data_IF_602819503465
#
_entry.id   IF_602819503465
#
_cell.length_a   1.000
_cell.length_b   1.000
_cell.length_c   1.000
_cell.angle_alpha   90.00
_cell.angle_beta   90.00
_cell.angle_gamma   90.00
#
_symmetry.space_group_name_H-M   'P 1'
#
loop_
_entity.id
_entity.type
_entity.pdbx_description
1 polymer ?
#
# COMPACT_ATOMS: atom_id res chain seq x y z
N UNK A 1 40.12 8.02 11.03
CA UNK A 1 39.05 9.51 10.73
C UNK A 1 38.40 9.89 10.95
N UNK A 2 38.50 11.31 12.16
CA UNK A 2 37.24 12.32 12.49
C UNK A 2 36.87 13.00 11.40
N UNK A 3 35.62 13.30 11.48
CA UNK A 3 34.74 14.08 10.84
C UNK A 3 34.63 15.17 12.00
N UNK A 4 34.57 16.49 12.28
CA UNK A 4 34.04 17.59 12.89
C UNK A 4 32.99 17.89 12.58
N UNK A 5 32.42 18.26 13.65
CA UNK A 5 30.91 18.69 14.05
C UNK A 5 30.98 20.33 13.47
N UNK A 6 29.84 20.83 13.25
CA UNK A 6 29.42 22.27 12.96
C UNK A 6 29.40 23.27 14.15
N UNK A 7 29.78 23.90 14.12
CA UNK A 7 29.45 25.26 15.37
C UNK A 7 28.57 25.70 14.92
N UNK A 8 27.14 25.86 16.00
CA UNK A 8 26.21 26.68 15.66
C UNK A 8 26.42 28.22 16.42
N UNK A 9 26.90 29.05 15.73
CA UNK A 9 27.41 30.17 16.46
C UNK A 9 25.65 31.06 16.57
N UNK A 10 25.47 31.02 17.97
CA UNK A 10 24.27 32.12 18.43
C UNK A 10 24.42 33.05 18.31
N UNK A 11 24.06 33.83 17.06
CA UNK A 11 24.15 35.51 17.01
C UNK A 11 23.50 36.26 18.59
N UNK A 12 24.14 37.59 19.47
CA UNK A 12 22.71 37.73 20.05
C UNK A 12 21.44 38.91 19.12
N UNK A 13 20.66 38.94 20.22
CA UNK A 13 19.09 39.78 19.75
C UNK A 13 19.66 41.30 19.87
N UNK A 14 19.98 41.88 19.06
CA UNK A 14 20.03 43.61 18.93
C UNK A 14 18.05 44.07 19.31
N UNK A 15 18.27 44.61 19.92
CA UNK A 15 17.05 45.58 20.35
C UNK A 15 16.64 46.63 19.59
N UNK A 16 16.02 46.91 18.99
CA UNK A 16 14.94 47.50 18.18
C UNK A 16 14.19 48.78 19.01
N UNK A 17 14.49 49.95 18.75
CA UNK A 17 13.99 51.09 19.43
C UNK A 17 12.40 51.57 18.60
N UNK A 18 11.69 52.28 19.94
CA UNK A 18 10.19 52.38 19.52
C UNK A 18 10.26 53.69 18.36
N UNK A 19 9.01 52.97 17.45
CA UNK A 19 8.84 53.64 15.92
C UNK A 19 8.28 55.32 16.99
N UNK A 20 8.60 56.59 16.47
CA UNK A 20 8.41 57.74 16.56
C UNK A 20 6.74 57.84 15.83
N UNK A 21 5.78 58.69 15.83
CA UNK A 21 4.62 58.84 15.72
C UNK A 21 4.87 60.26 14.56
N UNK A 22 4.61 59.72 12.89
CA UNK A 22 4.94 60.82 11.99
C UNK A 22 3.91 61.44 12.26
N UNK A 23 4.17 62.90 11.24
CA UNK A 23 3.67 64.12 11.64
C UNK A 23 2.60 64.16 10.55
N UNK A 24 1.03 64.39 10.53
CA UNK A 24 0.03 64.34 10.06
C UNK A 24 0.17 65.79 8.92
N UNK A 25 0.23 65.31 8.24
CA UNK A 25 0.22 66.11 6.93
C UNK A 25 -1.49 66.37 6.24
N UNK A 26 -1.57 67.33 6.35
CA UNK A 26 -3.14 67.77 5.29
C UNK A 26 -2.92 67.26 4.23
N UNK A 27 -3.84 66.04 3.82
CA UNK A 27 -4.26 65.30 2.78
C UNK A 27 -5.36 66.75 2.06
N UNK A 28 -5.45 67.40 1.23
CA UNK A 28 -6.13 67.89 -0.03
C UNK A 28 -7.70 67.13 -0.24
N UNK A 29 -8.55 67.41 -0.87
CA UNK A 29 -9.41 66.29 -0.99
C UNK A 29 -8.93 65.86 -2.75
N UNK A 30 -8.83 64.67 -2.78
CA UNK A 30 -8.59 64.54 -4.24
C UNK A 30 -10.16 63.15 -4.79
N UNK A 31 -10.68 64.44 -5.18
CA UNK A 31 -12.09 63.51 -5.86
C UNK A 31 -11.07 62.86 -6.90
N UNK A 32 -10.64 61.85 -6.66
CA UNK A 32 -10.18 60.46 -7.55
C UNK A 32 -11.59 59.63 -7.21
N UNK A 33 -12.50 59.52 -8.37
CA UNK A 33 -13.21 57.74 -8.41
C UNK A 33 -12.89 56.44 -7.81
N UNK A 34 -13.52 55.86 -7.23
CA UNK A 34 -12.74 54.32 -6.86
C UNK A 34 -12.83 53.75 -8.10
N UNK A 35 -11.73 53.00 -8.58
CA UNK A 35 -12.17 52.03 -9.35
C UNK A 35 -13.63 51.06 -9.51
N UNK A 36 -14.08 50.86 -10.31
CA UNK A 36 -15.47 49.90 -10.54
C UNK A 36 -15.04 48.56 -9.75
N UNK A 37 -16.14 48.14 -9.25
CA UNK A 37 -15.40 46.85 -8.65
C UNK A 37 -15.17 46.02 -10.03
N UNK A 38 -14.05 45.31 -9.64
CA UNK A 38 -13.20 44.12 -10.70
C UNK A 38 -14.63 43.08 -10.50
N UNK A 39 -14.81 43.02 -12.10
CA UNK A 39 -15.52 41.91 -12.33
C UNK A 39 -17.21 42.22 -12.33
N UNK A 40 -18.30 42.21 -12.83
CA UNK A 40 -19.57 42.24 -13.07
C UNK A 40 -20.16 40.75 -12.30
N UNK A 41 -20.96 40.82 -11.01
CA UNK A 41 -21.48 39.43 -10.46
C UNK A 41 -21.59 38.33 -11.58
N UNK A 42 -22.12 39.24 -12.68
CA UNK A 42 -21.99 37.43 -13.94
C UNK A 42 -21.19 37.52 -14.18
N UNK A 43 -19.79 37.95 -14.37
CA UNK A 43 -18.48 37.59 -14.77
C UNK A 43 -17.76 36.46 -13.58
N UNK A 44 -18.83 36.75 -12.17
CA UNK A 44 -17.81 35.89 -11.07
C UNK A 44 -18.93 34.90 -11.31
N UNK A 45 -19.88 34.61 -11.50
CA UNK A 45 -20.55 33.62 -11.51
C UNK A 45 -20.34 32.60 -12.92
N UNK A 46 -19.92 33.19 -13.93
CA UNK A 46 -19.29 32.55 -15.30
C UNK A 46 -17.93 31.82 -14.75
N UNK A 47 -16.87 32.32 -14.32
CA UNK A 47 -15.94 32.19 -13.48
C UNK A 47 -15.78 31.10 -12.37
N UNK A 48 -17.15 30.86 -11.59
CA UNK A 48 -17.18 30.13 -11.02
C UNK A 48 -17.61 28.83 -11.22
N UNK A 49 -18.34 28.67 -12.43
CA UNK A 49 -18.89 27.47 -13.19
C UNK A 49 -17.33 27.09 -14.19
N UNK A 50 -17.01 28.09 -14.68
CA UNK A 50 -16.19 27.27 -15.15
C UNK A 50 -15.12 26.68 -14.26
N UNK A 51 -14.48 27.55 -13.44
CA UNK A 51 -13.79 26.51 -12.42
C UNK A 51 -14.11 25.38 -11.88
N UNK A 52 -15.31 25.07 -11.39
CA UNK A 52 -16.46 24.01 -11.19
C UNK A 52 -15.99 22.76 -12.20
N UNK A 53 -16.28 23.41 -13.17
CA UNK A 53 -15.98 22.19 -14.51
C UNK A 53 -14.61 21.95 -14.68
N UNK A 54 -13.51 22.89 -14.54
CA UNK A 54 -11.88 22.20 -14.44
C UNK A 54 -11.92 21.66 -13.41
N UNK A 55 -12.45 21.76 -12.17
CA UNK A 55 -12.48 20.72 -10.68
C UNK A 55 -12.57 19.37 -11.43
N UNK A 56 -13.91 19.32 -11.72
CA UNK A 56 -14.58 18.50 -12.80
C UNK A 56 -13.36 17.60 -13.47
N UNK A 57 -12.82 18.23 -14.31
CA UNK A 57 -12.26 17.68 -15.36
C UNK A 57 -11.02 16.91 -14.88
N UNK A 58 -10.21 17.42 -13.43
CA UNK A 58 -8.85 17.29 -12.90
C UNK A 58 -9.18 16.55 -12.44
N UNK A 59 -10.26 15.73 -11.74
CA UNK A 59 -11.15 15.02 -10.69
C UNK A 59 -10.88 13.88 -11.56
N UNK A 60 -12.20 13.70 -12.14
CA UNK A 60 -12.12 12.75 -13.40
C UNK A 60 -10.45 12.14 -14.08
N UNK A 61 -9.43 13.50 -14.40
CA UNK A 61 -8.36 12.70 -15.41
C UNK A 61 -7.45 11.77 -14.22
N UNK A 62 -7.49 11.98 -12.73
CA UNK A 62 -7.04 11.82 -11.60
C UNK A 62 -7.47 10.34 -11.55
N UNK A 63 -8.92 10.41 -11.22
CA UNK A 63 -9.59 8.72 -11.15
C UNK A 63 -9.07 8.19 -12.26
N UNK A 64 -9.04 8.38 -13.94
CA UNK A 64 -8.93 7.82 -14.75
C UNK A 64 -7.04 7.70 -14.84
N UNK A 65 -6.75 8.09 -13.99
CA UNK A 65 -4.95 7.60 -13.45
C UNK A 65 -4.71 6.77 -12.53
N UNK A 66 -5.74 7.42 -11.62
CA UNK A 66 -5.45 5.98 -10.83
C UNK A 66 -5.98 4.61 -11.49
N UNK A 67 -7.33 4.71 -12.11
CA UNK A 67 -7.90 3.21 -12.66
C UNK A 67 -6.79 2.59 -13.73
N UNK A 68 -6.14 3.44 -14.44
CA UNK A 68 -4.68 3.02 -15.15
C UNK A 68 -3.74 2.40 -14.51
N UNK A 69 -3.24 3.00 -12.87
CA UNK A 69 -1.83 2.53 -12.59
C UNK A 69 -2.83 1.41 -11.67
N UNK A 70 -3.86 1.38 -11.85
CA UNK A 70 -4.16 -0.36 -10.78
C UNK A 70 -4.44 -1.46 -11.45
N UNK A 71 -4.71 -0.82 -12.97
CA UNK A 71 -4.55 -2.13 -14.14
C UNK A 71 -3.22 -2.24 -14.48
N UNK A 72 -2.27 -1.27 -14.51
CA UNK A 72 -0.43 -1.50 -15.04
C UNK A 72 -0.55 -2.55 -14.08
N UNK A 73 -0.68 -2.33 -12.85
CA UNK A 73 0.19 -2.86 -11.56
C UNK A 73 -0.31 -4.56 -11.20
N UNK A 74 -1.66 -4.57 -11.63
CA UNK A 74 -2.59 -5.88 -12.05
C UNK A 74 -1.76 -6.63 -13.04
N UNK A 75 -1.42 -6.13 -14.27
CA UNK A 75 -0.83 -6.60 -15.34
C UNK A 75 0.78 -6.80 -15.52
N UNK A 76 1.36 -6.16 -14.60
CA UNK A 76 2.51 -6.32 -14.06
C UNK A 76 2.70 -7.37 -13.59
N UNK A 77 2.18 -7.88 -12.20
CA UNK A 77 1.86 -8.80 -11.52
C UNK A 77 1.70 -10.78 -12.20
N UNK A 78 0.58 -9.97 -13.14
CA UNK A 78 0.85 -10.88 -13.94
C UNK A 78 1.25 -11.77 -14.88
N UNK A 79 2.10 -10.54 -15.53
CA UNK A 79 3.22 -10.68 -16.47
C UNK A 79 4.50 -11.39 -15.75
N UNK A 80 4.94 -10.99 -14.66
CA UNK A 80 5.89 -11.34 -13.93
C UNK A 80 5.77 -13.33 -13.23
N UNK A 81 4.45 -13.10 -13.21
CA UNK A 81 3.82 -14.53 -12.49
C UNK A 81 4.28 -15.64 -13.90
N UNK A 82 3.51 -15.12 -15.20
CA UNK A 82 3.67 -15.88 -16.47
C UNK A 82 5.20 -15.71 -16.89
N UNK A 83 6.42 -14.60 -16.50
CA UNK A 83 7.69 -15.03 -16.99
C UNK A 83 7.98 -16.17 -16.03
N UNK A 84 7.98 -16.24 -14.50
CA UNK A 84 8.29 -16.69 -13.66
C UNK A 84 7.40 -18.74 -13.73
N UNK A 85 7.23 -18.87 -14.18
CA UNK A 85 6.50 -20.29 -15.06
C UNK A 85 7.27 -20.34 -16.18
N UNK A 86 7.56 -19.42 -16.80
CA UNK A 86 8.11 -19.81 -18.17
C UNK A 86 9.78 -20.35 -17.64
N UNK A 87 9.94 -19.29 -16.87
CA UNK A 87 11.43 -19.88 -16.73
C UNK A 87 11.74 -21.48 -15.92
N UNK A 88 10.42 -21.31 -14.91
CA UNK A 88 10.23 -22.76 -14.81
C UNK A 88 10.16 -24.09 -15.54
N UNK A 89 9.29 -23.90 -16.77
CA UNK A 89 8.85 -24.65 -17.25
C UNK A 89 10.48 -24.79 -18.23
N UNK A 90 11.44 -23.35 -18.53
CA UNK A 90 12.63 -23.50 -19.11
C UNK A 90 13.71 -24.80 -18.42
N UNK A 91 13.49 -24.56 -17.34
CA UNK A 91 14.24 -25.66 -16.12
C UNK A 91 14.14 -26.94 -15.96
N UNK A 92 12.58 -27.22 -15.84
CA UNK A 92 12.15 -28.87 -16.69
C UNK A 92 12.47 -29.16 -17.32
N UNK A 93 12.26 -28.48 -18.49
CA UNK A 93 12.92 -29.05 -20.47
C UNK A 93 14.48 -29.38 -19.96
N UNK A 94 15.47 -28.58 -19.50
CA UNK A 94 17.06 -28.26 -18.85
C UNK A 94 17.26 -30.07 -18.72
N UNK A 95 16.34 -30.34 -17.11
CA UNK A 95 16.33 -31.05 -16.57
C UNK A 95 15.95 -32.25 -17.25
N UNK A 96 15.04 -32.04 -17.84
CA UNK A 96 14.70 -33.51 -18.42
C UNK A 96 15.76 -33.76 -19.92
N UNK A 97 15.97 -33.18 -20.57
CA UNK A 97 16.93 -33.22 -21.08
C UNK A 97 18.20 -33.85 -20.87
N UNK A 98 18.91 -32.91 -19.60
CA UNK A 98 20.17 -33.57 -18.96
C UNK A 98 19.80 -35.03 -18.54
N UNK A 99 18.31 -35.84 -17.95
CA UNK A 99 18.16 -36.84 -17.68
C UNK A 99 18.28 -37.71 -19.11
N UNK A 100 17.94 -37.10 -20.69
CA UNK A 100 17.60 -37.76 -21.49
C UNK A 100 19.26 -38.42 -22.08
N UNK A 101 19.91 -37.55 -21.60
CA UNK A 101 21.47 -37.34 -22.21
C UNK A 101 21.92 -38.37 -21.72
N UNK A 102 21.69 -38.43 -19.65
CA UNK A 102 21.99 -39.67 -18.84
C UNK A 102 21.62 -40.80 -19.57
N UNK A 103 20.70 -41.39 -19.45
CA UNK A 103 20.06 -42.46 -20.15
C UNK A 103 20.94 -42.63 -21.59
N UNK A 104 20.71 -42.22 -22.51
CA UNK A 104 21.31 -42.34 -24.39
C UNK A 104 22.57 -42.62 -23.06
N UNK A 105 23.58 -41.96 -22.71
CA UNK A 105 25.19 -42.78 -22.19
C UNK A 105 24.89 -43.76 -21.82
N UNK A 106 23.95 -44.20 -20.74
CA UNK A 106 23.77 -45.40 -20.24
C UNK A 106 23.17 -46.64 -21.15
N UNK A 107 22.68 -46.50 -21.77
CA UNK A 107 22.23 -47.05 -23.18
C UNK A 107 23.26 -47.44 -24.20
N UNK A 108 24.64 -46.72 -24.39
CA UNK A 108 25.31 -45.96 -25.01
C UNK A 108 26.80 -47.62 -24.27
N UNK A 109 26.61 -47.32 -23.06
CA UNK A 109 28.03 -48.20 -22.33
C UNK A 109 27.49 -49.43 -22.38
N UNK A 110 25.75 -49.83 -21.93
CA UNK A 110 25.74 -51.04 -21.91
C UNK A 110 25.66 -51.40 -23.74
N UNK A 111 25.31 -51.15 -24.63
CA UNK A 111 25.60 -51.48 -26.06
C UNK A 111 27.46 -51.97 -25.99
N UNK A 112 28.18 -51.09 -25.23
CA UNK A 112 29.36 -51.37 -25.70
C UNK A 112 30.11 -52.79 -25.05
N UNK A 113 29.34 -52.64 -23.47
CA UNK A 113 29.50 -54.06 -22.81
C UNK A 113 29.14 -55.34 -22.84
N UNK A 114 27.88 -54.94 -23.94
CA UNK A 114 27.19 -56.29 -24.43
C UNK A 114 28.25 -56.92 -25.56
N UNK A 115 28.72 -55.78 -26.56
CA UNK A 115 29.22 -56.10 -27.58
C UNK A 115 31.08 -56.59 -27.08
N UNK A 116 31.57 -56.28 -25.98
CA UNK A 116 32.47 -56.52 -25.00
C UNK A 116 32.75 -58.45 -25.21
N UNK A 117 31.52 -58.54 -24.03
CA UNK A 117 31.41 -59.55 -23.48
C UNK A 117 30.66 -60.81 -24.92
N UNK A 118 30.00 -60.53 -25.58
CA UNK A 118 30.23 -61.29 -26.91
C UNK A 118 31.65 -61.49 -27.32
N UNK A 119 32.22 -60.53 -27.82
CA UNK A 119 33.74 -60.83 -28.15
C UNK A 119 33.87 -61.63 -27.72
N UNK A 120 34.61 -61.27 -26.12
CA UNK A 120 35.23 -62.08 -25.41
C UNK A 120 34.56 -63.22 -25.58
N UNK A 121 32.90 -63.93 -25.16
CA UNK A 121 32.79 -65.19 -25.06
C UNK A 121 33.34 -66.10 -26.86
N UNK A 122 33.08 -65.04 -27.94
CA UNK A 122 33.73 -65.55 -28.84
C UNK A 122 35.51 -65.81 -28.99
N UNK A 123 36.06 -64.93 -28.44
CA UNK A 123 37.63 -65.27 -28.60
C UNK A 123 37.81 -66.38 -27.08
N UNK A 124 37.12 -67.14 -26.50
CA UNK A 124 36.91 -68.15 -25.28
C UNK A 124 36.86 -69.10 -26.13
N UNK A 125 35.22 -69.50 -26.80
CA UNK A 125 34.87 -70.57 -28.23
C UNK A 125 36.64 -70.84 -28.77
N UNK A 126 36.95 -69.79 -29.13
CA UNK A 126 38.10 -69.92 -30.23
C UNK A 126 38.91 -70.70 -29.62
N UNK A 127 39.64 -69.90 -28.82
CA UNK A 127 40.75 -70.69 -27.44
C UNK A 127 40.64 -72.37 -27.29
N UNK A 128 38.95 -72.37 -27.39
CA UNK A 128 38.61 -73.84 -26.42
C UNK A 128 38.76 -74.52 -28.00
N UNK A 129 38.17 -74.30 -28.97
CA UNK A 129 38.20 -75.35 -29.82
C UNK A 129 39.52 -75.13 -30.42
N UNK A 130 40.54 -74.18 -30.73
CA UNK A 130 42.11 -74.02 -31.01
C UNK A 130 42.54 -75.53 -29.79
N UNK A 131 42.22 -75.49 -28.49
CA UNK A 131 42.73 -76.33 -27.62
C UNK A 131 42.10 -77.72 -27.67
N UNK A 132 40.95 -77.73 -28.17
CA UNK A 132 39.98 -79.18 -28.81
C UNK A 132 41.27 -79.64 -30.22
N UNK A 133 41.53 -78.93 -30.59
CA UNK A 133 42.10 -79.14 -32.14
C UNK A 133 43.74 -79.70 -31.97
N UNK A 134 44.57 -79.12 -31.04
CA UNK A 134 45.66 -79.09 -30.30
C UNK A 134 45.66 -80.28 -29.23
N UNK A 135 44.60 -80.31 -28.76
CA UNK A 135 44.79 -81.96 -28.23
C UNK A 135 44.00 -83.24 -28.86
N UNK A 136 44.21 -83.20 -30.06
CA UNK A 136 44.26 -83.94 -31.18
C UNK A 136 45.48 -85.02 -30.48
N UNK A 137 44.90 -85.82 -29.89
CA UNK A 137 45.76 -87.58 -29.04
C UNK A 137 47.25 -87.63 -29.46
N UNK A 138 47.77 -87.13 -28.71
CA UNK A 138 49.42 -88.12 -28.13
C UNK A 138 49.53 -88.11 -26.81
N UNK A 139 48.86 -89.21 -26.46
CA UNK A 139 49.22 -89.30 -24.84
C UNK A 139 50.60 -90.57 -25.29
N UNK A 140 51.43 -89.74 -25.45
CA UNK A 140 52.59 -90.07 -24.99
C UNK A 140 53.12 -90.33 -23.16
N UNK A 141 52.76 -91.51 -23.00
CA UNK A 141 53.21 -91.35 -21.55
C UNK A 141 54.62 -91.77 -21.46
N UNK A 142 55.35 -90.64 -21.41
CA UNK A 142 57.54 -90.77 -21.12
C UNK A 142 56.81 -91.50 -19.30
N UNK A 143 57.22 -93.24 -19.10
CA UNK A 143 58.08 -93.37 -18.28
C UNK A 143 59.35 -92.30 -17.29
N UNK A 144 58.95 -91.12 -16.91
CA UNK A 144 59.97 -90.48 -15.96
C UNK A 144 60.31 -91.48 -15.18
N UNK A 145 61.57 -91.42 -14.71
CA UNK A 145 62.89 -91.70 -13.86
C UNK A 145 62.02 -92.30 -12.41
N UNK A 146 62.10 -93.14 -11.66
CA UNK A 146 61.74 -93.47 -10.42
C UNK A 146 62.13 -92.02 -9.22
N UNK A 147 60.53 -90.97 -9.51
CA UNK A 147 61.01 -90.27 -8.77
C UNK A 147 61.04 -90.32 -7.31
N UNK A 148 62.12 -89.66 -6.65
CA UNK A 148 62.12 -90.11 -4.95
C UNK A 148 61.10 -89.05 -4.15
N UNK A 149 59.91 -90.50 -4.40
CA UNK A 149 59.04 -90.22 -3.85
C UNK A 149 58.80 -89.55 -2.19
N UNK A 150 59.99 -89.53 -1.30
CA UNK A 150 60.15 -88.63 -0.64
C UNK A 150 60.80 -87.39 -0.63
N UNK A 151 61.34 -87.00 -1.72
CA UNK A 151 61.17 -85.40 -2.25
C UNK A 151 59.74 -85.26 -2.56
N UNK A 152 59.14 -85.98 -3.24
CA UNK A 152 57.52 -85.26 -4.10
C UNK A 152 56.66 -85.30 -2.80
N UNK A 153 56.90 -86.16 -1.98
CA UNK A 153 55.74 -85.95 -0.71
C UNK A 153 56.12 -84.87 0.41
N UNK A 154 57.43 -84.05 0.30
CA UNK A 154 57.85 -83.34 1.28
C UNK A 154 57.70 -81.95 0.73
N UNK A 155 57.62 -82.20 -1.14
CA UNK A 155 57.41 -80.85 -2.19
C UNK A 155 55.82 -80.90 -1.85
N UNK A 156 54.75 -81.90 -2.06
CA UNK A 156 53.58 -81.74 -1.98
C UNK A 156 53.23 -81.30 0.07
N UNK A 157 53.95 -81.77 0.86
CA UNK A 157 53.62 -81.19 2.23
C UNK A 157 54.20 -79.64 2.35
N UNK A 158 55.36 -78.77 1.26
CA UNK A 158 56.21 -77.89 1.66
C UNK A 158 54.68 -77.14 0.38
N UNK A 159 54.32 -77.35 0.15
CA UNK A 159 52.87 -76.63 -0.62
C UNK A 159 52.06 -76.43 0.06
N UNK A 160 51.33 -77.40 0.40
CA UNK A 160 49.93 -77.41 1.65
C UNK A 160 50.43 -76.67 2.30
N UNK A 161 51.46 -76.83 3.42
CA UNK A 161 52.02 -75.40 4.21
C UNK A 161 51.97 -74.25 3.97
N UNK A 162 52.33 -74.04 2.32
CA UNK A 162 52.39 -72.94 1.76
C UNK A 162 51.17 -71.96 1.60
N UNK A 163 50.18 -73.05 1.07
CA UNK A 163 48.77 -72.58 0.52
C UNK A 163 47.98 -72.05 1.57
N UNK A 164 48.23 -73.17 2.82
CA UNK A 164 47.65 -72.70 4.34
C UNK A 164 48.00 -71.71 4.86
N UNK A 165 49.28 -71.12 4.28
CA UNK A 165 49.95 -69.81 4.79
C UNK A 165 49.64 -68.95 4.66
N UNK A 166 49.44 -69.31 3.15
CA UNK A 166 48.98 -67.42 1.90
C UNK A 166 47.12 -67.77 2.11
N UNK A 167 46.64 -68.78 2.65
CA UNK A 167 45.02 -68.55 3.03
C UNK A 167 44.64 -68.20 4.44
N UNK A 168 45.73 -68.34 5.22
CA UNK A 168 45.64 -67.85 6.36
C UNK A 168 45.69 -65.83 5.84
N UNK A 169 46.74 -65.50 5.61
CA UNK A 169 47.22 -64.01 5.31
C UNK A 169 46.64 -63.61 4.40
N UNK A 170 45.30 -64.04 3.39
CA UNK A 170 44.85 -63.92 2.63
C UNK A 170 43.14 -63.22 3.25
N UNK A 171 42.94 -64.36 4.47
CA UNK A 171 41.94 -64.15 5.12
C UNK A 171 42.14 -62.82 5.89
N UNK A 172 43.59 -63.06 6.82
CA UNK A 172 43.46 -61.92 7.53
C UNK A 172 43.89 -60.47 7.29
N UNK A 173 43.98 -60.48 5.54
CA UNK A 173 44.05 -59.34 4.49
C UNK A 173 42.65 -58.84 5.01
N UNK A 174 41.66 -59.86 4.36
CA UNK A 174 40.62 -59.86 3.92
C UNK A 174 39.51 -58.86 5.10
N UNK A 175 39.48 -59.79 6.41
CA UNK A 175 39.13 -59.24 6.87
C UNK A 175 39.77 -57.81 8.08
N UNK A 176 40.82 -57.56 7.84
CA UNK A 176 41.13 -56.22 8.16
C UNK A 176 40.88 -55.24 7.27
N UNK A 177 40.73 -55.54 5.94
CA UNK A 177 40.21 -54.71 5.12
C UNK A 177 38.75 -54.48 4.88
N UNK A 178 37.78 -55.06 5.44
CA UNK A 178 36.14 -54.86 5.93
C UNK A 178 35.97 -54.46 6.96
N UNK A 179 37.35 -54.54 7.90
CA UNK A 179 36.84 -54.17 9.53
C UNK A 179 37.15 -52.69 9.18
N UNK A 180 38.70 -51.98 8.23
CA UNK A 180 38.57 -50.89 8.02
C UNK A 180 37.36 -50.26 7.31
N UNK A 181 36.87 -50.70 6.46
CA UNK A 181 36.29 -50.02 5.58
C UNK A 181 34.75 -49.94 6.62
N UNK A 182 34.43 -50.97 7.14
CA UNK A 182 33.04 -50.70 8.22
C UNK A 182 33.35 -49.21 8.95
N UNK A 183 34.64 -49.24 9.48
CA UNK A 183 35.30 -48.02 10.49
C UNK A 183 34.82 -47.05 9.47
N UNK A 184 35.89 -46.66 8.10
CA UNK A 184 35.50 -45.55 7.69
C UNK A 184 33.65 -44.89 7.17
N UNK A 185 33.25 -46.20 7.00
CA UNK A 185 31.83 -46.17 6.43
C UNK A 185 31.23 -45.42 7.52
N UNK A 186 31.26 -46.19 9.13
CA UNK A 186 30.95 -46.13 10.21
C UNK A 186 31.29 -44.40 10.95
N UNK A 187 32.58 -44.03 10.78
CA UNK A 187 33.15 -42.44 11.05
C UNK A 187 32.60 -41.79 9.96
N UNK A 188 32.28 -41.65 8.47
CA UNK A 188 31.68 -40.91 7.86
C UNK A 188 30.40 -40.62 7.95
N UNK A 189 29.04 -41.37 8.07
CA UNK A 189 28.17 -42.07 8.26
C UNK A 189 27.61 -41.13 9.78
N UNK A 190 29.04 -41.19 10.48
CA UNK A 190 28.37 -40.16 12.29
C UNK A 190 29.19 -38.84 11.66
N UNK A 191 29.60 -38.59 11.22
CA UNK A 191 30.14 -37.07 10.95
C UNK A 191 29.04 -36.31 10.14
N UNK A 192 28.20 -37.37 9.07
CA UNK A 192 26.55 -36.78 8.45
C UNK A 192 25.79 -36.61 9.45
N UNK A 193 25.29 -37.54 9.96
CA UNK A 193 24.71 -37.42 11.45
C UNK A 193 25.12 -36.15 12.11
N UNK A 194 26.18 -36.18 12.37
CA UNK A 194 26.14 -34.89 13.24
C UNK A 194 26.21 -33.69 12.86
N UNK A 195 26.26 -33.29 11.39
CA UNK A 195 26.06 -32.00 10.34
C UNK A 195 24.81 -32.25 10.19
N UNK A 196 24.08 -33.26 10.09
CA UNK A 196 22.34 -33.32 10.21
C UNK A 196 21.83 -32.22 11.74
N UNK A 197 22.26 -33.21 12.38
CA UNK A 197 21.84 -32.41 13.68
C UNK A 197 22.00 -31.50 14.12
N UNK A 198 23.52 -30.58 13.73
CA UNK A 198 24.02 -28.92 13.59
C UNK A 198 23.15 -28.37 13.15
N UNK A 199 22.70 -28.75 11.51
CA UNK A 199 21.82 -27.53 10.43
C UNK A 199 20.62 -27.83 11.16
N UNK A 200 19.84 -29.02 12.08
CA UNK A 200 18.30 -29.19 12.53
C UNK A 200 18.26 -28.06 13.38
N UNK A 201 19.11 -27.79 14.49
CA UNK A 201 19.27 -27.07 15.64
C UNK A 201 19.72 -25.80 15.38
N UNK A 202 20.73 -25.44 14.70
CA UNK A 202 20.36 -23.81 13.44
C UNK A 202 18.87 -23.70 13.14
N UNK A 203 18.79 -24.02 12.40
CA UNK A 203 17.33 -24.11 11.78
C UNK A 203 16.01 -23.82 12.65
N UNK A 204 16.03 -24.49 13.92
CA UNK A 204 15.68 -24.62 14.75
C UNK A 204 15.61 -23.08 15.97
N UNK A 205 16.95 -22.74 15.82
CA UNK A 205 16.36 -21.34 16.60
C UNK A 205 16.63 -20.55 15.65
N UNK A 206 17.28 -20.64 14.35
CA UNK A 206 16.51 -19.00 13.90
C UNK A 206 14.95 -19.52 13.27
N UNK A 207 13.93 -20.22 13.65
CA UNK A 207 13.01 -20.47 13.35
C UNK A 207 11.84 -19.89 14.64
N UNK A 208 12.35 -20.05 15.99
CA UNK A 208 12.17 -19.18 16.94
C UNK A 208 12.68 -18.13 16.85
N UNK A 209 14.01 -17.79 16.69
CA UNK A 209 14.15 -15.60 16.59
C UNK A 209 13.16 -15.37 15.70
N UNK A 210 12.70 -15.86 14.53
CA UNK A 210 11.75 -15.03 13.51
C UNK A 210 10.14 -15.16 14.21
N UNK A 211 10.22 -16.32 15.26
CA UNK A 211 8.52 -16.43 15.97
C UNK A 211 8.91 -15.20 16.38
N UNK A 212 9.18 -14.74 17.40
CA UNK A 212 9.69 -13.88 18.68
C UNK A 212 9.90 -12.45 17.80
N UNK A 213 10.43 -12.48 16.73
CA UNK A 213 10.64 -10.89 16.11
C UNK A 213 9.05 -10.85 15.19
N UNK A 214 8.00 -11.69 14.95
CA UNK A 214 7.13 -11.80 14.36
C UNK A 214 5.54 -11.44 15.54
N UNK A 215 6.00 -12.05 16.63
CA UNK A 215 5.14 -11.64 17.89
C UNK A 215 5.64 -10.39 18.30
N UNK A 216 6.77 -9.72 18.55
CA UNK A 216 7.47 -8.42 19.10
C UNK A 216 7.00 -7.45 17.78
N UNK A 217 6.68 -8.02 16.55
CA UNK A 217 6.14 -7.17 15.18
C UNK A 217 4.63 -6.88 15.52
N UNK A 218 3.74 -8.08 16.22
CA UNK A 218 2.00 -8.35 16.27
C UNK A 218 2.20 -7.00 17.30
N UNK A 219 2.97 -7.20 18.37
CA UNK A 219 2.51 -6.25 19.59
C UNK A 219 2.94 -4.50 19.42
N UNK A 220 3.81 -4.42 18.12
CA UNK A 220 4.28 -2.79 17.44
C UNK A 220 2.97 -2.36 16.93
N UNK A 221 2.66 -3.40 16.12
CA UNK A 221 1.19 -3.05 15.34
C UNK A 221 -0.24 -2.97 16.12
N UNK A 222 -0.25 -3.66 17.46
CA UNK A 222 -2.02 -3.44 18.24
C UNK A 222 -1.50 -2.20 18.64
N UNK A 223 -0.05 -1.39 19.47
CA UNK A 223 0.36 -0.64 20.20
C UNK A 223 0.37 0.59 18.90
N UNK A 224 0.75 0.52 17.88
CA UNK A 224 0.43 1.61 16.82
C UNK A 224 -1.10 1.52 16.44
N UNK A 225 -2.03 1.20 16.44
CA UNK A 225 -3.26 1.24 15.98
C UNK A 225 -4.00 1.53 17.61
N UNK A 226 -3.38 0.91 18.47
CA UNK A 226 -4.35 1.83 19.99
C UNK A 226 -4.21 3.06 19.93
N UNK A 227 -2.78 3.70 19.81
CA UNK A 227 -2.52 4.99 19.37
C UNK A 227 -2.88 5.80 18.70
N UNK A 228 -3.20 5.25 17.50
CA UNK A 228 -4.45 6.01 16.46
C UNK A 228 -5.73 6.01 16.98
N UNK A 229 -6.26 4.90 17.32
CA UNK A 229 -7.83 4.99 18.17
C UNK A 229 -7.83 5.99 18.82
N UNK A 230 -6.74 6.38 19.82
CA UNK A 230 -7.08 6.82 21.36
C UNK A 230 -6.74 8.25 20.65
N UNK A 231 -5.78 9.46 19.63
CA UNK A 231 -5.52 10.35 18.93
C UNK A 231 -7.08 10.25 17.86
N UNK A 232 -7.51 9.71 17.55
CA UNK A 232 -8.88 9.38 16.61
C UNK A 232 -10.15 9.93 17.52
N UNK A 233 -9.93 9.45 18.87
CA UNK A 233 -10.84 9.65 19.82
C UNK A 233 -10.52 11.19 20.42
N UNK A 234 -9.43 11.45 20.35
CA UNK A 234 -9.26 12.85 21.27
C UNK A 234 -9.35 13.75 20.04
N UNK A 235 -9.55 13.42 18.77
CA UNK A 235 -9.08 14.80 17.99
C UNK A 235 -11.14 14.83 18.10
N UNK A 236 -12.07 13.48 17.96
CA UNK A 236 -13.40 13.25 17.72
C UNK A 236 -13.93 14.33 18.97
N UNK A 237 -13.46 14.24 19.97
CA UNK A 237 -13.86 14.93 21.25
C UNK A 237 -13.79 16.47 20.88
N UNK A 238 -12.22 16.93 20.83
CA UNK A 238 -11.92 18.08 20.45
C UNK A 238 -12.84 18.56 19.44
N UNK A 239 -13.58 17.92 17.98
CA UNK A 239 -14.22 18.52 16.72
C UNK A 239 -15.42 18.97 17.73
N UNK A 240 -16.19 17.78 18.69
CA UNK A 240 -16.99 18.12 19.37
C UNK A 240 -17.73 19.40 20.07
N UNK A 241 -16.78 19.22 21.29
CA UNK A 241 -16.50 20.47 21.79
C UNK A 241 -16.63 21.96 21.18
N UNK A 242 -15.93 22.09 20.04
CA UNK A 242 -15.73 23.59 19.50
C UNK A 242 -17.05 23.06 18.49
N UNK A 243 -17.55 22.48 17.81
CA UNK A 243 -19.39 22.25 17.21
C UNK A 243 -20.05 23.17 18.40
N UNK A 244 -19.76 22.04 19.56
CA UNK A 244 -20.54 22.98 20.71
C UNK A 244 -20.69 24.37 21.35
N UNK A 245 -19.38 24.79 20.75
CA UNK A 245 -18.74 25.94 21.09
C UNK A 245 -19.81 27.00 20.02
N UNK A 246 -19.41 26.85 18.82
CA UNK A 246 -19.87 26.88 17.11
C UNK A 246 -21.70 27.17 17.63
N UNK A 247 -22.21 26.37 17.82
CA UNK A 247 -23.78 26.06 17.99
C UNK A 247 -24.09 26.84 18.94
N UNK A 248 -23.50 27.51 20.30
CA UNK A 248 -23.64 28.55 21.16
C UNK A 248 -23.35 29.43 20.83
N UNK A 249 -22.53 30.06 20.21
CA UNK A 249 -22.08 31.07 19.48
C UNK A 249 -23.10 31.75 18.49
N UNK A 250 -23.78 30.68 17.90
CA UNK A 250 -24.95 30.57 16.53
C UNK A 250 -26.56 31.19 17.44
N UNK A 251 -26.62 30.48 18.35
CA UNK A 251 -28.11 30.73 19.23
C UNK A 251 -27.82 32.16 19.53
N UNK A 252 -26.40 31.90 19.92
CA UNK A 252 -26.44 33.99 20.47
C UNK A 252 -26.80 34.99 19.59
N UNK A 253 -26.31 34.69 18.96
CA UNK A 253 -25.84 35.10 17.56
C UNK A 253 -27.30 35.71 16.84
N UNK A 254 -28.62 34.93 17.24
CA UNK A 254 -30.00 34.13 16.58
C UNK A 254 -30.76 35.20 17.78
N UNK A 255 -30.12 35.12 18.82
CA UNK A 255 -30.84 35.73 20.24
C UNK A 255 -30.97 37.28 19.69
N UNK A 256 -29.60 37.84 19.70
CA UNK A 256 -29.40 39.17 19.52
C UNK A 256 -30.13 40.00 17.95
N UNK A 257 -30.20 38.87 17.13
CA UNK A 257 -30.91 39.49 16.04
C UNK A 257 -32.52 39.35 16.01
N UNK A 258 -32.84 38.54 16.85
CA UNK A 258 -34.22 38.27 17.45
C UNK A 258 -34.57 40.02 18.52
N UNK A 259 -33.71 40.23 19.44
CA UNK A 259 -33.83 41.12 19.91
C UNK A 259 -33.55 42.45 19.55
N UNK A 260 -32.89 42.44 18.51
CA UNK A 260 -33.05 43.63 17.51
C UNK A 260 -33.82 44.19 16.68
N UNK A 261 -34.44 42.58 15.97
CA UNK A 261 -35.45 42.28 15.15
C UNK A 261 -36.96 43.43 16.31
N UNK A 262 -37.01 42.97 17.44
CA UNK A 262 -38.20 43.44 18.48
C UNK A 262 -37.88 44.84 18.67
N UNK A 263 -36.61 45.41 18.98
CA UNK A 263 -36.53 46.79 19.18
C UNK A 263 -37.00 47.41 17.87
N UNK A 264 -36.46 47.49 17.30
CA UNK A 264 -36.64 47.93 15.79
C UNK A 264 -38.41 48.38 15.60
N UNK A 265 -39.10 47.15 15.68
CA UNK A 265 -40.88 47.26 15.49
C UNK A 265 -41.19 47.88 17.23
N UNK A 266 -40.45 47.59 18.19
CA UNK A 266 -40.75 49.02 19.08
C UNK A 266 -40.91 50.49 19.08
N UNK A 267 -39.24 50.68 18.72
CA UNK A 267 -39.07 51.76 18.11
C UNK A 267 -39.87 52.11 17.16
N UNK A 268 -40.45 51.80 15.84
CA UNK A 268 -41.36 52.43 14.64
C UNK A 268 -42.81 52.23 15.94
N UNK A 269 -43.52 51.70 16.28
CA UNK A 269 -44.36 51.77 16.83
C UNK A 269 -43.88 52.94 18.13
N UNK A 270 -43.29 53.67 18.67
CA UNK A 270 -43.29 54.78 19.64
C UNK A 270 -42.66 56.18 18.39
N UNK A 271 -42.60 55.72 17.18
CA UNK A 271 -42.24 56.88 16.25
C UNK A 271 -43.47 56.86 15.80
N UNK A 272 -44.31 56.31 15.61
CA UNK A 272 -45.76 56.36 14.75
C UNK A 272 -46.59 57.32 15.81
N UNK A 273 -46.70 56.77 17.43
CA UNK A 273 -47.12 57.75 18.64
C UNK A 273 -46.43 59.03 18.69
N UNK A 274 -45.65 58.77 18.38
CA UNK A 274 -44.83 60.47 18.51
C UNK A 274 -45.40 61.13 17.25
N UNK A 275 -45.26 60.92 15.98
CA UNK A 275 -45.69 61.45 15.03
C UNK A 275 -47.27 62.16 14.93
N UNK A 276 -48.03 60.86 15.81
CA UNK A 276 -49.39 61.21 15.92
C UNK A 276 -49.63 62.55 16.93
N UNK A 277 -48.87 62.86 18.63
CA UNK A 277 -48.81 63.45 19.03
C UNK A 277 -48.44 64.45 18.77
N UNK A 278 -47.54 64.69 17.53
CA UNK A 278 -46.90 65.56 17.16
C UNK A 278 -48.18 66.46 16.04
N UNK A 279 -48.87 65.75 15.29
CA UNK A 279 -50.00 66.04 14.58
C UNK A 279 -51.01 66.83 15.53
N UNK A 280 -51.26 66.10 17.00
CA UNK A 280 -52.40 66.72 17.74
C UNK A 280 -51.84 68.17 18.50
N UNK A 281 -50.78 68.17 18.53
CA UNK A 281 -49.95 69.43 18.91
C UNK A 281 -50.00 70.64 18.24
N UNK A 282 -49.95 70.11 16.67
CA UNK A 282 -50.17 71.55 15.22
C UNK A 282 -51.59 71.48 15.36
N UNK A 283 -52.35 70.70 15.61
CA UNK A 283 -53.68 71.24 15.80
C UNK A 283 -54.39 72.46 17.03
N UNK A 284 -53.89 71.55 17.74
CA UNK A 284 -53.73 72.65 19.18
C UNK A 284 -53.25 73.80 18.86
N UNK A 285 -52.01 74.44 18.42
CA UNK A 285 -51.26 75.20 17.90
C UNK A 285 -52.38 75.67 16.99
N UNK A 286 -52.85 75.71 15.70
CA UNK A 286 -53.75 76.06 14.97
C UNK A 286 -54.99 77.06 15.33
N UNK A 287 -55.31 76.07 16.38
CA UNK A 287 -56.85 76.48 17.21
C UNK A 287 -56.24 77.67 18.50
N UNK A 288 -55.18 77.71 18.68
CA UNK A 288 -54.64 78.92 19.69
C UNK A 288 -54.14 80.01 19.10
N UNK A 289 -53.43 79.92 18.18
CA UNK A 289 -53.23 81.08 16.97
C UNK A 289 -54.06 82.00 16.53
N UNK A 290 -55.59 81.57 16.79
CA UNK A 290 -56.30 82.42 16.35
C UNK A 290 -56.74 82.47 14.75
N UNK A 291 -56.51 81.01 13.99
CA UNK A 291 -56.82 80.92 12.66
C UNK A 291 -58.37 80.84 12.38
N UNK A 292 -58.87 81.84 11.56
CA UNK A 292 -59.85 82.20 10.64
C UNK A 292 -60.87 80.33 10.45
N UNK A 293 -61.74 80.61 11.12
CA UNK A 293 -62.52 79.39 10.44
C UNK A 293 -62.29 77.88 10.71
N UNK A 294 -62.37 77.60 11.41
CA UNK A 294 -62.68 75.85 12.13
C UNK A 294 -63.66 75.22 11.48
N UNK A 295 -63.57 74.63 10.34
CA UNK A 295 -64.10 74.34 9.32
C UNK A 295 -63.78 71.91 9.72
N UNK A 296 -65.15 71.85 10.12
CA UNK A 296 -65.15 70.35 10.93
C UNK A 296 -64.82 69.12 9.77
N UNK A 297 -64.78 69.32 8.51
CA UNK A 297 -64.22 68.97 7.80
C UNK A 297 -62.64 68.01 7.61
N UNK A 298 -61.49 69.19 7.94
CA UNK A 298 -59.95 68.53 8.19
C UNK A 298 -59.75 67.63 9.38
N UNK A 299 -60.57 67.46 10.56
CA UNK A 299 -60.74 66.92 11.38
C UNK A 299 -60.91 65.06 11.17
N UNK A 300 -61.44 65.08 9.76
CA UNK A 300 -62.28 63.83 9.41
C UNK A 300 -61.09 63.04 8.28
N UNK A 301 -60.16 63.74 7.76
CA UNK A 301 -59.41 63.18 6.42
C UNK A 301 -58.35 61.92 7.01
N UNK A 302 -58.43 61.64 8.12
CA UNK A 302 -57.79 60.51 8.36
C UNK A 302 -58.23 59.15 8.66
N UNK A 303 -59.64 59.47 8.55
CA UNK A 303 -60.40 58.10 9.16
C UNK A 303 -61.18 57.58 7.51
N UNK A 304 -60.60 58.23 6.04
CA UNK A 304 -60.63 57.95 4.75
C UNK A 304 -59.69 57.27 4.49
N UNK A 305 -58.56 56.89 4.72
CA UNK A 305 -57.03 56.68 3.82
C UNK A 305 -57.18 54.98 4.31
N UNK A 306 -58.02 54.27 3.36
CA UNK A 306 -57.90 53.26 3.04
C UNK A 306 -56.64 52.80 2.19
N UNK A 307 -55.00 52.85 2.96
CA UNK A 307 -54.04 52.40 2.09
C UNK A 307 -54.66 50.86 1.59
N UNK A 308 -55.11 50.83 0.18
CA UNK A 308 -54.76 50.00 -1.11
C UNK A 308 -53.34 49.68 -0.55
N UNK A 309 -53.47 48.58 0.40
CA UNK A 309 -52.00 47.41 0.18
C UNK A 309 -52.27 46.89 -0.87
N UNK A 310 -51.68 47.23 -2.31
CA UNK A 310 -51.24 46.51 -3.17
C UNK A 310 -50.08 45.36 -2.91
N UNK A 311 -50.83 44.24 -2.39
CA UNK A 311 -49.47 42.92 -2.89
C UNK A 311 -48.93 42.47 -3.51
N UNK A 312 -48.09 42.36 -3.93
CA UNK A 312 -47.50 42.00 -5.18
C UNK A 312 -47.08 40.65 -4.48
N UNK A 313 -47.86 39.29 -5.30
CA UNK A 313 -47.66 37.92 -5.00
C UNK A 313 -46.47 37.68 -6.18
N UNK A 314 -45.59 37.14 -6.12
CA UNK A 314 -44.47 36.82 -7.36
C UNK A 314 -44.41 35.23 -6.81
N UNK A 315 -44.95 34.32 -7.69
CA UNK A 315 -44.96 33.24 -7.56
C UNK A 315 -43.59 33.05 -8.86
N UNK A 316 -42.95 32.23 -7.93
CA UNK A 316 -41.55 31.46 -8.78
C UNK A 316 -41.53 30.27 -8.93
N UNK A 317 -42.12 29.70 -10.11
CA UNK A 317 -41.98 28.29 -10.28
C UNK A 317 -40.48 27.65 -10.91
N UNK A 318 -39.79 26.64 -9.58
CA UNK A 318 -38.48 26.66 -10.34
C UNK A 318 -39.02 24.78 -10.42
N UNK A 319 -38.12 24.26 -12.08
CA UNK A 319 -38.26 23.45 -12.31
C UNK A 319 -36.71 22.96 -12.28
N UNK A 320 -36.71 22.00 -11.03
CA UNK A 320 -34.86 21.34 -11.60
C UNK A 320 -35.02 19.71 -11.82
N UNK A 321 -34.28 19.41 -12.74
CA UNK A 321 -33.80 17.83 -13.29
C UNK A 321 -32.84 18.22 -12.82
N UNK A 322 -31.86 16.72 -12.06
CA UNK A 322 -30.48 16.50 -11.98
C UNK A 322 -29.91 17.72 -11.50
N UNK A 323 -29.95 18.47 -10.05
CA UNK A 323 -29.44 19.42 -9.88
C UNK A 323 -29.34 20.82 -10.69
N UNK A 324 -29.29 20.95 -11.89
CA UNK A 324 -29.05 22.07 -12.52
C UNK A 324 -31.05 22.44 -12.76
N UNK A 325 -30.69 24.04 -12.78
CA UNK A 325 -32.35 24.94 -13.19
C UNK A 325 -32.26 25.06 -14.89
N UNK A 326 -33.41 24.33 -15.62
CA UNK A 326 -33.57 24.14 -16.89
C UNK A 326 -34.31 25.18 -16.83
N UNK A 327 -35.33 25.89 -16.48
CA UNK A 327 -36.09 27.33 -16.49
C UNK A 327 -36.58 27.60 -15.37
N UNK A 328 -36.33 29.16 -15.33
CA UNK A 328 -36.83 29.76 -14.61
C UNK A 328 -38.04 30.76 -15.27
N UNK A 329 -39.60 30.49 -14.48
CA UNK A 329 -40.56 31.68 -14.72
C UNK A 329 -41.08 32.16 -14.00
N UNK A 330 -40.98 33.48 -13.76
CA UNK A 330 -41.69 34.56 -12.53
C UNK A 330 -42.91 35.09 -13.41
N UNK A 331 -44.02 34.52 -12.38
CA UNK A 331 -45.21 35.59 -13.01
C UNK A 331 -45.73 36.31 -12.27
N UNK A 332 -45.92 37.64 -12.22
CA UNK A 332 -46.36 38.37 -11.17
C UNK A 332 -47.81 39.22 -11.30
N UNK A 333 -48.35 38.30 -10.42
CA UNK A 333 -50.08 38.67 -10.18
C UNK A 333 -50.06 40.07 -9.51
N UNK A 334 -50.66 41.23 -9.73
CA UNK A 334 -50.99 42.24 -8.56
C UNK A 334 -52.39 42.40 -8.78
N UNK A 335 -52.71 41.69 -7.34
CA UNK A 335 -54.32 42.01 -6.15
C UNK A 335 -54.47 43.34 -5.92
N UNK A 336 -55.55 43.99 -6.12
CA UNK A 336 -55.78 45.16 -5.97
C UNK A 336 -56.91 44.96 -4.73
N UNK A 337 -56.83 45.37 -3.62
CA UNK A 337 -58.43 45.07 -2.56
C UNK A 337 -59.12 46.01 -2.53
#
# INVERSE_FOLDING_TARGET
MRTPLGELRTQPLVWAPPAQPAPALLSAPTDTPLPPPASSPSQILDSAVDNARIVLQIDNARLAADDFRVKFESELAIRQSVESDINGLRKVLDDTNMSRLQLEGEIESLKEELIFMKKNHQDEVDSLQAQITNSGLTVEVDAAQPQDLGKVMAEIRAQYDNLAQKNMADLDQQWNQMITQSTVEITQNTKEIEVARGSVSELRRTYQTLEIELESLRNLKASLEANLRDVEQRYAMQMEHLNGQLLRAEAELAQVRNDIQRQSEDYQALLNIKDKLEAEIATYRRLLEGGEEFNLNDALVDTGSITQTTHKVVTTTRKTVDGKVVSDTSESQLFRH
#
